data_IF_608074228373
#
_entry.id   IF_608074228373
#
_cell.length_a   1.000
_cell.length_b   1.000
_cell.length_c   1.000
_cell.angle_alpha   90.00
_cell.angle_beta   90.00
_cell.angle_gamma   90.00
#
_symmetry.space_group_name_H-M   'P 1'
#
loop_
_entity.id
_entity.type
_entity.pdbx_description
1 polymer ?
#
# COMPACT_ATOMS: atom_id res chain seq x y z
N UNK A 1 -11.48 -3.68 -8.35
CA UNK A 1 -11.09 -3.91 -7.00
C UNK A 1 -12.25 -2.95 -5.99
N UNK A 2 -12.27 -3.69 -5.18
CA UNK A 2 -13.31 -3.73 -4.21
C UNK A 2 -13.24 -2.13 -3.62
N UNK A 3 -13.87 -1.36 -2.72
CA UNK A 3 -13.28 0.12 -2.24
C UNK A 3 -12.63 -0.25 -1.14
N UNK A 4 -11.58 0.90 -0.85
CA UNK A 4 -10.73 0.38 0.21
C UNK A 4 -11.49 0.39 1.19
N UNK A 5 -10.64 0.19 2.87
CA UNK A 5 -11.40 0.18 3.67
C UNK A 5 -10.93 1.53 4.48
N UNK A 6 -9.82 2.20 4.17
CA UNK A 6 -9.13 2.97 4.70
C UNK A 6 -8.21 3.50 3.69
N UNK A 7 -7.72 4.43 3.68
CA UNK A 7 -6.97 5.22 2.40
C UNK A 7 -6.04 6.42 2.90
N UNK A 8 -4.67 6.55 2.56
CA UNK A 8 -4.03 8.16 2.70
C UNK A 8 -3.45 8.22 1.31
N UNK A 9 -3.69 9.64 1.66
CA UNK A 9 -2.77 10.35 0.05
C UNK A 9 -1.85 11.06 0.63
N UNK A 10 -0.67 11.40 -0.04
CA UNK A 10 -0.06 12.31 0.13
C UNK A 10 1.31 12.78 -0.92
N UNK A 11 1.97 13.49 -0.82
CA UNK A 11 3.22 14.22 -1.72
C UNK A 11 4.55 13.57 -0.92
N UNK A 12 5.42 13.19 -1.85
CA UNK A 12 7.20 13.11 -1.19
C UNK A 12 7.64 14.01 -2.28
N UNK A 13 8.64 15.39 -1.37
CA UNK A 13 9.56 16.34 -1.80
C UNK A 13 10.94 15.29 -2.11
N UNK A 14 11.04 15.21 -3.38
CA UNK A 14 12.75 14.94 -3.35
C UNK A 14 13.27 15.89 -4.88
N UNK A 15 14.44 15.87 -4.09
CA UNK A 15 15.08 16.44 -5.40
C UNK A 15 14.36 17.90 -6.19
N UNK A 16 13.68 18.31 -5.35
CA UNK A 16 12.78 19.45 -5.84
C UNK A 16 11.34 18.91 -6.98
N UNK A 17 11.56 17.68 -7.15
CA UNK A 17 10.72 16.83 -7.38
C UNK A 17 9.19 16.65 -6.60
N UNK A 18 7.55 16.83 -6.22
CA UNK A 18 6.99 16.35 -5.73
C UNK A 18 5.99 15.21 -6.66
N UNK A 19 6.34 14.21 -6.17
CA UNK A 19 6.00 12.85 -6.34
C UNK A 19 4.44 12.43 -5.82
N UNK A 20 3.41 12.47 -5.79
CA UNK A 20 2.01 12.35 -5.31
C UNK A 20 2.24 10.46 -4.96
N UNK A 21 1.52 9.97 -4.05
CA UNK A 21 1.46 9.14 -3.25
C UNK A 21 0.21 8.64 -3.07
N UNK A 22 -0.16 7.28 -3.27
CA UNK A 22 -1.69 6.56 -2.14
C UNK A 22 -1.17 5.64 -1.78
N UNK A 23 -1.86 5.35 -0.65
CA UNK A 23 -1.37 3.44 0.15
C UNK A 23 -3.30 3.64 0.56
N UNK A 24 -3.62 2.49 0.12
CA UNK A 24 -4.73 1.85 0.35
C UNK A 24 -5.27 0.44 0.33
N UNK A 25 -5.76 0.37 1.66
CA UNK A 25 -5.91 -0.88 2.36
C UNK A 25 -7.24 -1.80 2.37
N UNK A 26 -6.95 -3.02 1.62
CA UNK A 26 -8.26 -4.39 1.47
C UNK A 26 -8.07 -5.36 2.65
N UNK A 27 -8.86 -5.92 2.41
CA UNK A 27 -9.25 -7.55 3.22
C UNK A 27 -8.26 -8.14 2.63
N UNK A 28 -7.54 -8.81 3.42
CA UNK A 28 -6.44 -9.69 3.25
C UNK A 28 -7.17 -11.36 2.11
N UNK A 29 -6.62 -11.25 0.84
CA UNK A 29 -7.36 -12.24 0.24
C UNK A 29 -7.49 -13.64 0.52
N UNK A 30 -6.14 -14.27 1.61
CA UNK A 30 -6.55 -15.59 2.07
C UNK A 30 -6.60 -15.57 3.42
N UNK A 31 -6.53 -14.35 3.76
CA UNK A 31 -7.42 -14.77 5.62
C UNK A 31 -8.01 -13.75 6.24
N UNK A 32 -9.08 -14.63 6.92
CA UNK A 32 -10.58 -13.62 7.56
C UNK A 32 -9.73 -12.43 8.20
N UNK A 33 -10.36 -11.51 8.45
CA UNK A 33 -10.44 -10.39 9.27
C UNK A 33 -8.49 -10.27 9.43
N UNK A 34 -7.83 -9.83 8.46
CA UNK A 34 -6.56 -9.58 8.09
C UNK A 34 -7.07 -8.68 6.68
N UNK A 35 -5.97 -7.55 6.51
CA UNK A 35 -5.62 -6.86 5.75
C UNK A 35 -4.34 -6.59 5.54
N UNK A 36 -4.45 -5.93 4.45
CA UNK A 36 -3.06 -6.19 3.62
C UNK A 36 -2.98 -4.47 2.86
N UNK A 37 -2.06 -4.01 1.72
CA UNK A 37 -2.33 -2.38 1.63
C UNK A 37 -1.89 -2.24 0.22
N UNK A 38 -2.10 -1.79 -0.66
CA UNK A 38 -1.49 -1.30 -2.23
C UNK A 38 -0.91 -0.24 -1.72
N UNK A 39 0.14 -0.30 -2.84
CA UNK A 39 0.82 1.46 -2.76
C UNK A 39 0.89 1.73 -4.32
N UNK A 40 0.13 3.30 -4.51
CA UNK A 40 0.52 3.73 -5.89
C UNK A 40 1.71 4.86 -5.39
N UNK A 41 2.84 5.22 -6.89
CA UNK A 41 3.46 6.34 -6.49
C UNK A 41 3.61 6.79 -8.21
N UNK A 42 3.18 8.08 -7.99
CA UNK A 42 2.83 8.88 -9.40
C UNK A 42 1.84 8.20 -10.29
N UNK A 43 0.69 7.98 -9.38
CA UNK A 43 -0.40 7.15 -9.99
C UNK A 43 -0.26 5.66 -10.46
N UNK A 44 1.06 5.03 -10.88
CA UNK A 44 1.63 3.45 -10.98
C UNK A 44 0.89 2.69 -9.59
N UNK A 45 0.78 1.81 -9.36
CA UNK A 45 0.15 1.08 -8.27
C UNK A 45 1.44 -0.29 -8.40
N UNK A 46 2.50 -0.08 -7.25
CA UNK A 46 3.44 -1.01 -6.76
C UNK A 46 3.38 -2.57 -7.14
N UNK A 47 4.26 -3.32 -7.94
CA UNK A 47 4.45 -4.41 -7.65
C UNK A 47 4.79 -5.13 -6.60
N UNK A 48 4.21 -6.37 -5.86
CA UNK A 48 4.52 -6.88 -4.55
C UNK A 48 5.69 -7.65 -5.54
N UNK A 49 6.83 -7.76 -5.17
CA UNK A 49 7.90 -8.88 -5.52
C UNK A 49 7.66 -9.81 -5.08
N UNK A 50 6.89 -10.61 -4.19
CA UNK A 50 6.33 -11.41 -3.34
C UNK A 50 4.91 -11.75 -3.45
N UNK A 51 4.17 -11.76 -4.06
CA UNK A 51 2.94 -11.51 -4.64
C UNK A 51 2.27 -12.87 -3.57
N UNK A 52 1.01 -11.91 -3.04
CA UNK A 52 0.45 -12.64 -1.68
C UNK A 52 -0.16 -13.83 -2.71
N UNK A 53 -0.52 -13.72 -3.86
CA UNK A 53 -1.95 -14.55 -4.77
C UNK A 53 -1.60 -14.28 -6.24
N UNK A 54 -2.03 -15.33 -7.15
CA UNK A 54 -1.17 -15.45 -8.65
C UNK A 54 -2.16 -13.88 -8.80
N UNK A 55 -3.53 -13.50 -8.05
CA UNK A 55 -4.55 -12.43 -9.17
C UNK A 55 -4.12 -11.19 -8.05
N UNK A 56 -3.42 -11.29 -7.04
CA UNK A 56 -2.99 -9.95 -5.90
C UNK A 56 -1.75 -9.65 -5.90
N UNK A 57 -1.13 -9.40 -7.30
CA UNK A 57 0.04 -8.93 -7.33
C UNK A 57 0.71 -7.74 -6.78
N UNK A 58 -0.39 -6.45 -5.97
CA UNK A 58 -0.09 -5.25 -5.70
C UNK A 58 -0.15 -5.32 -4.35
N UNK A 59 -1.09 -6.63 -3.50
CA UNK A 59 -1.30 -6.79 -2.18
C UNK A 59 0.09 -6.72 -1.53
N UNK A 60 0.45 -5.87 -0.41
CA UNK A 60 1.58 -5.78 0.54
C UNK A 60 1.07 -6.29 1.64
N UNK A 61 2.22 -7.33 2.87
CA UNK A 61 1.75 -7.56 4.27
C UNK A 61 0.23 -8.00 4.35
N UNK A 62 0.65 -8.68 5.47
CA UNK A 62 -0.59 -8.97 6.36
C UNK A 62 -0.84 -8.60 8.00
N UNK A 63 -1.45 -7.96 8.20
CA UNK A 63 -2.03 -6.87 9.38
C UNK A 63 -3.38 -7.61 9.94
N UNK A 64 -3.41 -7.17 11.64
CA UNK A 64 -4.63 -7.13 12.76
C UNK A 64 -5.60 -6.56 12.01
N UNK A 65 -5.15 -5.01 12.07
CA UNK A 65 -6.28 -3.86 11.76
C UNK A 65 -5.87 -2.82 10.53
N UNK A 66 -6.65 -2.04 9.98
CA UNK A 66 -6.65 -1.62 9.01
C UNK A 66 -5.76 -0.69 9.61
N UNK A 67 -5.35 0.07 9.99
CA UNK A 67 -4.63 1.29 10.81
C UNK A 67 -2.83 0.58 10.78
N UNK A 68 -3.22 -0.81 11.54
CA UNK A 68 -1.16 -0.85 11.38
C UNK A 68 -1.33 -1.67 9.66
N UNK A 69 -2.25 -1.61 9.03
CA UNK A 69 -2.14 -1.99 7.62
C UNK A 69 -1.87 -0.36 6.73
N UNK A 70 -2.28 0.46 7.01
CA UNK A 70 -2.09 1.97 6.48
C UNK A 70 -0.60 2.64 7.25
N UNK A 71 -0.53 2.32 8.31
CA UNK A 71 0.75 3.09 8.84
C UNK A 71 2.35 2.31 8.45
N UNK A 72 1.75 0.82 7.88
CA UNK A 72 3.04 0.59 7.54
C UNK A 72 3.64 0.77 5.70
N UNK A 73 1.86 0.94 5.30
CA UNK A 73 2.31 1.42 3.64
C UNK A 73 2.55 2.56 3.84
N UNK A 74 2.31 3.58 4.41
CA UNK A 74 3.04 5.07 4.76
C UNK A 74 4.58 4.60 5.23
N UNK A 75 4.73 4.16 6.13
CA UNK A 75 6.64 4.01 6.64
C UNK A 75 7.17 2.88 5.28
N UNK A 76 6.30 2.21 4.31
CA UNK A 76 7.30 1.85 3.41
C UNK A 76 7.54 3.15 2.48
N UNK A 77 6.55 4.05 2.12
CA UNK A 77 6.74 4.79 1.04
C UNK A 77 7.35 6.10 1.28
N UNK A 78 7.43 6.09 2.81
CA UNK A 78 8.00 7.39 3.21
C UNK A 78 9.80 6.68 3.61
N UNK A 79 10.48 5.65 3.54
CA UNK A 79 11.53 4.72 3.60
C UNK A 79 12.48 4.70 2.79
N UNK A 80 11.62 4.36 1.50
CA UNK A 80 11.92 4.00 -0.03
C UNK A 80 12.75 5.25 -0.29
N UNK A 81 13.29 6.31 0.15
CA UNK A 81 14.19 7.71 -0.26
C UNK A 81 15.44 7.13 0.11
N UNK A 82 16.45 5.98 0.02
CA UNK A 82 17.43 5.92 0.41
C UNK A 82 18.51 5.59 -1.13
#
# INVERSE_FOLDING_TARGET
MNKPILEKIGTKSESGTNTPWYVAVHPHPLLKKKYSYSIAINHVLERNPAPIADFDSCLFGCYGTPEQAIDAGVEQVESDSL
#
